data_IF_657336392267
#
_entry.id   IF_657336392267
#
_cell.length_a   1.000
_cell.length_b   1.000
_cell.length_c   1.000
_cell.angle_alpha   90.00
_cell.angle_beta   90.00
_cell.angle_gamma   90.00
#
_symmetry.space_group_name_H-M   'P 1'
#
loop_
_entity.id
_entity.type
_entity.pdbx_description
1 polymer ?
#
# COMPACT_ATOMS: atom_id res chain seq x y z
N UNK A 1 28.99 -13.03 -1.74
CA UNK A 1 28.19 -11.75 -1.71
C UNK A 1 26.41 -12.74 -2.05
N UNK A 2 25.61 -12.99 -1.05
CA UNK A 2 24.14 -13.32 -1.59
C UNK A 2 23.55 -12.40 -2.41
N UNK A 3 23.72 -11.39 -3.48
CA UNK A 3 22.65 -11.14 -4.18
C UNK A 3 21.16 -11.59 -3.99
N UNK A 4 20.67 -11.14 -3.29
CA UNK A 4 19.28 -11.87 -3.32
C UNK A 4 18.17 -10.16 -3.92
N UNK A 5 18.34 -9.90 -4.75
CA UNK A 5 17.36 -9.01 -6.09
C UNK A 5 16.07 -9.45 -5.56
N UNK A 6 15.44 -8.81 -4.69
CA UNK A 6 14.31 -8.91 -4.11
C UNK A 6 12.81 -8.62 -4.94
N UNK A 7 12.43 -9.77 -5.04
CA UNK A 7 11.03 -9.75 -6.87
C UNK A 7 10.13 -8.85 -5.93
N UNK A 8 9.40 -7.78 -6.35
CA UNK A 8 8.62 -7.01 -5.87
C UNK A 8 7.26 -7.88 -6.04
N UNK A 9 6.35 -7.79 -5.58
CA UNK A 9 5.15 -8.02 -5.58
C UNK A 9 4.26 -7.14 -6.55
N UNK A 10 3.94 -7.73 -7.72
CA UNK A 10 3.38 -7.01 -9.00
C UNK A 10 1.95 -6.90 -8.64
N UNK A 11 1.77 -6.85 -7.25
CA UNK A 11 -0.10 -6.22 -6.85
C UNK A 11 0.23 -4.77 -6.68
N UNK A 12 1.14 -4.27 -6.43
CA UNK A 12 1.22 -3.13 -5.89
C UNK A 12 1.70 -1.94 -7.19
N UNK A 13 0.94 -1.20 -7.47
CA UNK A 13 1.14 -0.26 -8.64
C UNK A 13 2.57 0.63 -8.56
N UNK A 14 2.98 0.66 -9.35
CA UNK A 14 4.66 1.07 -9.82
C UNK A 14 5.55 -0.11 -9.64
N UNK A 15 6.95 0.37 -11.29
CA UNK A 15 7.89 -0.01 -11.04
C UNK A 15 8.87 1.05 -10.85
N UNK A 16 9.76 1.18 -10.03
CA UNK A 16 10.82 2.38 -9.45
C UNK A 16 10.80 3.22 -10.91
N UNK A 17 10.41 2.80 -12.31
CA UNK A 17 10.98 3.91 -13.81
C UNK A 17 9.10 3.80 -14.24
N UNK A 18 7.96 3.47 -13.71
CA UNK A 18 6.75 3.74 -14.20
C UNK A 18 5.87 5.22 -13.63
N UNK A 19 6.63 6.39 -14.74
CA UNK A 19 6.21 7.62 -14.29
C UNK A 19 4.62 8.01 -14.52
N UNK A 20 3.89 7.01 -14.79
CA UNK A 20 2.22 6.84 -15.44
C UNK A 20 1.65 5.88 -14.66
N UNK A 21 1.73 5.05 -13.73
CA UNK A 21 0.87 4.03 -13.18
C UNK A 21 0.71 4.06 -11.64
N UNK A 22 0.53 5.33 -11.20
CA UNK A 22 0.15 5.69 -9.61
C UNK A 22 -1.16 5.05 -8.88
N UNK A 23 -1.26 5.39 -8.15
CA UNK A 23 -2.80 4.98 -7.58
C UNK A 23 -4.18 5.60 -8.49
N UNK A 24 -4.17 6.20 -9.45
CA UNK A 24 -5.26 7.04 -10.15
C UNK A 24 -6.14 6.03 -10.70
N UNK A 25 -5.46 5.09 -11.17
CA UNK A 25 -6.43 4.00 -11.90
C UNK A 25 -7.28 2.68 -10.93
N UNK A 26 -6.83 3.16 -9.21
CA UNK A 26 -8.08 2.49 -8.34
C UNK A 26 -8.75 2.96 -7.60
N UNK A 27 -9.63 2.79 -7.98
CA UNK A 27 -11.21 3.50 -7.42
C UNK A 27 -11.57 2.78 -5.64
N UNK A 28 -10.68 4.12 -4.51
CA UNK A 28 -10.59 3.64 -3.25
C UNK A 28 -12.01 3.75 -2.80
N UNK A 29 -12.58 2.94 -1.86
CA UNK A 29 -14.18 2.85 -0.73
C UNK A 29 -13.63 2.91 0.28
N UNK A 30 -13.88 4.27 1.12
CA UNK A 30 -13.12 3.79 2.42
C UNK A 30 -14.57 4.00 3.06
N UNK A 31 -14.67 3.16 4.65
CA UNK A 31 -15.78 3.13 5.53
C UNK A 31 -15.64 4.19 6.35
N UNK A 32 -16.32 5.34 6.48
CA UNK A 32 -15.81 6.80 7.29
C UNK A 32 -17.60 6.60 7.60
N UNK A 33 -17.37 6.95 9.29
CA UNK A 33 -18.78 7.05 10.27
C UNK A 33 -19.80 6.18 10.21
N UNK A 34 -19.34 5.03 9.27
CA UNK A 34 -20.49 3.98 8.91
C UNK A 34 -20.79 3.87 7.51
N UNK A 35 -20.21 4.83 6.82
CA UNK A 35 -21.26 5.36 5.11
C UNK A 35 -19.60 4.54 4.48
N UNK A 36 -19.84 3.88 3.35
CA UNK A 36 -18.72 3.41 2.09
C UNK A 36 -18.75 4.95 1.79
N UNK A 37 -17.50 5.94 1.59
CA UNK A 37 -17.05 6.94 0.89
C UNK A 37 -16.40 6.74 -0.42
N UNK A 38 -16.15 7.08 -1.68
CA UNK A 38 -15.39 7.47 -2.57
C UNK A 38 -14.14 8.09 -2.63
N UNK A 39 -12.63 7.69 -2.68
CA UNK A 39 -11.60 8.76 -2.04
C UNK A 39 -10.83 8.95 -3.56
N UNK A 40 -10.91 9.98 -4.39
CA UNK A 40 -10.36 10.34 -5.34
C UNK A 40 -8.41 9.79 -5.12
N UNK A 41 -7.91 9.03 -5.37
CA UNK A 41 -6.10 9.18 -5.45
C UNK A 41 -5.74 10.25 -6.29
N UNK A 42 -6.32 10.42 -7.46
CA UNK A 42 -6.13 11.24 -8.65
C UNK A 42 -5.94 12.39 -8.22
N UNK A 43 -6.99 13.32 -7.19
CA UNK A 43 -6.53 14.45 -6.63
C UNK A 43 -5.90 14.74 -5.03
N UNK A 44 -4.87 13.48 -4.98
CA UNK A 44 -4.16 13.50 -3.31
C UNK A 44 -3.04 12.85 -4.22
N UNK A 45 -1.76 13.66 -2.95
CA UNK A 45 -0.66 13.12 -3.33
C UNK A 45 -0.58 11.67 -2.53
N UNK A 46 -0.06 11.25 -2.56
CA UNK A 46 0.31 9.10 -2.30
C UNK A 46 1.42 9.38 -1.73
N UNK A 47 1.80 8.82 -0.55
CA UNK A 47 2.66 8.54 0.03
C UNK A 47 2.28 6.83 0.48
N UNK A 48 3.48 6.21 -0.27
CA UNK A 48 3.67 4.77 -0.04
C UNK A 48 4.67 4.68 0.86
N UNK A 49 4.23 3.37 1.59
CA UNK A 49 5.37 2.98 2.79
C UNK A 49 5.17 1.60 2.44
N UNK A 50 6.70 0.84 2.16
CA UNK A 50 6.71 -0.28 1.68
C UNK A 50 7.96 -1.01 2.76
N UNK A 51 7.86 -2.29 3.13
CA UNK A 51 8.36 -2.75 4.33
C UNK A 51 9.02 -3.80 4.12
N UNK A 52 9.82 -4.26 3.68
CA UNK A 52 10.26 -5.46 3.17
C UNK A 52 10.30 -6.81 3.71
N UNK A 53 9.10 -7.53 3.82
CA UNK A 53 8.59 -8.63 4.50
C UNK A 53 9.03 -9.89 3.80
N UNK A 54 10.26 -10.20 3.19
CA UNK A 54 10.18 -11.36 2.58
C UNK A 54 10.78 -12.49 3.35
N UNK A 55 10.88 -13.22 2.65
CA UNK A 55 11.06 -14.64 3.38
C UNK A 55 12.48 -14.84 2.54
N UNK A 56 13.72 -15.10 3.67
CA UNK A 56 15.07 -15.14 3.11
C UNK A 56 14.78 -17.35 2.87
N UNK A 57 15.53 -17.54 1.77
CA UNK A 57 15.63 -18.80 1.45
C UNK A 57 17.08 -19.52 1.41
N UNK A 58 17.13 -19.91 2.44
CA UNK A 58 19.34 -20.10 2.45
C UNK A 58 19.02 -22.02 1.88
N UNK A 59 19.76 -21.98 0.61
CA UNK A 59 19.78 -22.95 -0.21
C UNK A 59 21.92 -23.49 -0.16
N UNK A 60 22.58 -24.02 -0.10
CA UNK A 60 23.80 -24.63 -0.53
C UNK A 60 23.78 -24.22 -2.13
N UNK A 61 25.37 -23.68 -2.45
CA UNK A 61 25.86 -23.60 -3.49
C UNK A 61 26.33 -24.63 -4.37
N UNK A 62 26.44 -25.89 -3.74
CA UNK A 62 26.72 -27.20 -4.29
C UNK A 62 25.73 -27.95 -4.83
N UNK A 63 24.55 -27.27 -4.23
CA UNK A 63 23.55 -28.33 -4.46
C UNK A 63 23.08 -29.70 -3.67
N UNK A 64 23.75 -29.45 -2.89
CA UNK A 64 23.85 -30.88 -1.55
C UNK A 64 22.88 -30.19 -0.32
N UNK A 65 22.47 -31.06 0.26
CA UNK A 65 21.43 -30.53 1.62
C UNK A 65 22.39 -30.42 2.65
N UNK A 66 21.74 -28.98 3.16
CA UNK A 66 22.18 -28.82 4.79
C UNK A 66 21.43 -29.73 5.81
N UNK A 67 22.40 -30.37 6.12
CA UNK A 67 21.71 -31.45 7.01
C UNK A 67 20.46 -32.24 6.88
N UNK A 68 20.53 -33.09 5.47
CA UNK A 68 19.34 -33.78 5.04
C UNK A 68 18.28 -32.32 4.71
N UNK A 69 18.13 -31.32 4.48
CA UNK A 69 17.23 -30.04 3.75
C UNK A 69 17.73 -29.60 2.53
N UNK A 70 16.75 -30.13 1.50
CA UNK A 70 17.26 -29.44 0.44
C UNK A 70 17.55 -27.66 0.61
N UNK A 71 16.75 -26.77 1.50
CA UNK A 71 16.68 -25.56 1.91
C UNK A 71 15.91 -25.35 3.35
N UNK A 72 16.68 -24.09 3.70
CA UNK A 72 15.80 -23.74 5.11
C UNK A 72 14.95 -21.95 4.44
N UNK A 73 13.76 -22.25 4.87
CA UNK A 73 12.92 -20.69 4.60
C UNK A 73 13.27 -20.01 6.49
N UNK A 74 13.35 -18.79 6.16
CA UNK A 74 13.32 -17.91 7.15
C UNK A 74 12.14 -16.93 7.21
N UNK A 75 11.24 -16.99 7.74
CA UNK A 75 9.84 -16.40 7.67
C UNK A 75 9.91 -14.79 8.26
N UNK A 76 9.63 -13.63 7.82
CA UNK A 76 9.91 -12.77 8.87
C UNK A 76 8.53 -12.79 10.12
N UNK A 77 9.10 -12.15 11.33
CA UNK A 77 8.10 -12.50 12.27
C UNK A 77 6.67 -10.88 12.42
N UNK A 78 5.59 -11.23 11.90
CA UNK A 78 4.59 -10.13 11.32
C UNK A 78 4.33 -9.37 12.73
N UNK A 79 4.62 -9.53 14.34
CA UNK A 79 4.27 -9.25 14.91
C UNK A 79 5.65 -8.00 15.12
N UNK A 80 6.82 -8.51 14.61
CA UNK A 80 7.99 -7.27 14.72
C UNK A 80 7.67 -6.18 13.49
N UNK A 81 7.12 -6.54 12.06
CA UNK A 81 7.01 -5.98 11.08
C UNK A 81 5.39 -4.89 11.59
N UNK A 82 4.51 -5.25 12.16
CA UNK A 82 3.45 -4.42 12.81
C UNK A 82 4.22 -3.53 13.57
N UNK A 83 4.96 -3.89 14.51
CA UNK A 83 5.56 -2.84 15.59
C UNK A 83 6.47 -1.88 14.49
N UNK A 84 7.54 -2.52 13.42
CA UNK A 84 7.67 -1.41 12.75
C UNK A 84 7.03 -0.26 11.98
N UNK A 85 5.93 -0.98 11.24
CA UNK A 85 5.14 -0.23 10.16
C UNK A 85 4.42 1.16 11.46
N UNK A 86 3.74 0.68 12.99
CA UNK A 86 3.49 1.45 13.92
C UNK A 86 4.69 3.13 14.02
N UNK A 87 5.95 1.98 14.36
CA UNK A 87 6.48 3.52 14.98
C UNK A 87 6.94 3.88 13.71
N UNK A 88 6.92 4.12 12.56
CA UNK A 88 6.68 4.65 11.36
C UNK A 88 5.97 5.30 10.81
N UNK A 89 4.43 5.02 11.17
CA UNK A 89 3.50 5.80 11.03
C UNK A 89 3.83 7.22 12.07
N UNK A 90 3.94 6.86 13.16
CA UNK A 90 3.56 7.64 14.42
C UNK A 90 4.85 8.68 14.09
N UNK A 91 6.29 8.20 13.22
CA UNK A 91 7.04 9.52 13.35
C UNK A 91 6.81 10.04 12.05
N UNK A 92 5.62 9.78 10.64
CA UNK A 92 5.33 10.48 9.98
C UNK A 92 4.43 11.43 10.64
N UNK A 93 3.76 11.02 11.60
CA UNK A 93 2.14 12.04 12.56
C UNK A 93 3.32 13.38 13.17
N UNK A 94 4.09 12.78 13.80
CA UNK A 94 5.07 13.45 14.50
C UNK A 94 5.53 14.73 13.55
N UNK A 95 5.80 14.43 12.20
CA UNK A 95 6.68 15.24 10.91
C UNK A 95 5.61 16.39 10.58
N UNK A 96 4.04 15.62 10.88
CA UNK A 96 3.43 16.39 10.08
C UNK A 96 2.41 17.43 11.13
N UNK A 97 2.47 16.81 12.28
CA UNK A 97 2.21 18.26 13.48
C UNK A 97 3.08 18.99 13.75
N UNK A 98 4.58 18.71 13.39
CA UNK A 98 5.68 19.44 13.64
C UNK A 98 5.30 20.89 12.11
N UNK A 99 5.22 20.09 10.89
CA UNK A 99 5.17 21.47 9.90
C UNK A 99 3.78 21.50 9.78
N UNK A 100 3.31 21.05 10.16
CA UNK A 100 1.50 21.48 9.57
C UNK A 100 0.88 21.34 11.06
N UNK A 101 1.37 22.27 12.22
CA UNK A 101 0.49 22.40 13.13
C UNK A 101 -1.42 22.70 13.89
N UNK A 102 -1.45 23.07 12.46
CA UNK A 102 -3.08 23.32 11.93
C UNK A 102 -4.33 22.06 11.67
N UNK A 103 -3.01 21.18 11.11
CA UNK A 103 -3.45 20.01 10.40
C UNK A 103 -4.13 19.08 11.60
N UNK A 104 -5.98 18.98 11.58
CA UNK A 104 -6.62 18.42 12.70
C UNK A 104 -7.55 19.11 13.29
N UNK A 105 -7.32 20.79 13.02
CA UNK A 105 -7.85 21.64 13.87
C UNK A 105 -9.30 21.87 13.02
N UNK A 106 -10.50 21.91 13.48
CA UNK A 106 -12.16 22.00 13.18
C UNK A 106 -12.60 22.55 11.75
N UNK A 107 -11.41 23.30 11.42
CA UNK A 107 -11.50 24.01 9.86
C UNK A 107 -10.58 23.83 9.23
N UNK A 108 -9.87 22.77 8.94
CA UNK A 108 -8.72 22.34 8.44
C UNK A 108 -9.04 21.45 7.71
N UNK A 109 -9.72 21.07 6.61
CA UNK A 109 -10.36 20.48 6.37
C UNK A 109 -10.89 20.56 4.52
N UNK A 110 -11.03 19.61 3.84
CA UNK A 110 -11.95 20.14 2.26
C UNK A 110 -12.83 20.86 2.32
N UNK A 111 -13.37 21.51 0.96
CA UNK A 111 -14.40 22.39 0.86
C UNK A 111 -15.98 21.44 1.23
N UNK A 112 -15.06 19.73 1.23
CA UNK A 112 -16.35 18.54 1.32
C UNK A 112 -16.58 18.47 2.87
N UNK A 113 -15.33 19.32 4.08
CA UNK A 113 -15.66 18.67 4.86
C UNK A 113 -14.34 17.47 5.25
N UNK A 114 -13.78 16.77 4.70
CA UNK A 114 -13.38 15.31 4.79
C UNK A 114 -11.65 15.98 4.90
N UNK A 115 -11.39 15.02 6.04
CA UNK A 115 -9.68 14.81 6.18
C UNK A 115 -9.06 15.43 5.30
N UNK A 116 -7.57 16.34 5.33
CA UNK A 116 -6.85 16.51 4.30
C UNK A 116 -5.98 15.37 4.16
N UNK A 117 -5.99 14.21 5.47
CA UNK A 117 -5.08 13.04 5.36
C UNK A 117 -5.84 12.28 5.42
N UNK A 118 -5.36 11.32 4.62
CA UNK A 118 -6.04 10.02 4.78
C UNK A 118 -5.13 8.55 4.97
N UNK A 119 -5.04 7.82 6.11
CA UNK A 119 -4.13 6.51 6.29
C UNK A 119 -5.13 5.52 5.44
N UNK A 120 -4.44 4.72 4.73
CA UNK A 120 -5.55 3.76 3.72
C UNK A 120 -4.54 2.54 4.34
N UNK A 121 -5.19 1.05 4.49
CA UNK A 121 -5.04 -0.25 3.95
C UNK A 121 -5.60 -0.74 3.27
N UNK A 122 -4.95 -0.61 1.81
CA UNK A 122 -5.46 -1.53 1.27
C UNK A 122 -5.70 -2.63 1.12
N UNK A 123 -7.29 -3.29 0.88
CA UNK A 123 -7.63 -4.64 0.88
C UNK A 123 -6.53 -5.87 -0.36
N UNK A 124 -5.43 -6.55 0.11
CA UNK A 124 -4.30 -7.18 -0.93
C UNK A 124 -5.76 -7.84 -2.37
N UNK A 125 -6.61 -8.01 -1.74
CA UNK A 125 -7.63 -9.00 -2.57
C UNK A 125 -8.21 -8.07 -3.43
N UNK A 126 -8.61 -6.80 -2.99
CA UNK A 126 -9.26 -5.61 -3.99
C UNK A 126 -8.32 -5.18 -4.95
N UNK A 127 -7.26 -5.30 -4.53
CA UNK A 127 -5.93 -4.67 -5.40
C UNK A 127 -5.21 -5.54 -6.32
N UNK A 128 -5.81 -7.14 -6.42
CA UNK A 128 -5.62 -7.85 -7.07
C UNK A 128 -6.56 -8.16 -8.34
N UNK A 129 -7.88 -7.62 -7.89
CA UNK A 129 -8.81 -7.63 -8.59
C UNK A 129 -8.73 -7.34 -9.94
N UNK A 130 -8.87 -7.78 -11.13
CA UNK A 130 -9.12 -6.76 -12.61
C UNK A 130 -9.68 -6.02 -12.40
N UNK A 131 -9.73 -4.74 -13.40
CA UNK A 131 -10.92 -3.49 -12.87
C UNK A 131 -12.15 -3.71 -13.57
N UNK A 132 -12.96 -3.25 -12.75
CA UNK A 132 -14.42 -3.58 -12.86
C UNK A 132 -14.42 -3.37 -14.54
N UNK A 133 -15.23 -4.27 -15.38
CA UNK A 133 -15.51 -3.91 -16.73
C UNK A 133 -16.38 -2.47 -16.78
N UNK A 134 -16.17 -1.59 -18.17
CA UNK A 134 -16.94 -0.67 -17.86
C UNK A 134 -18.18 -1.06 -18.28
N UNK A 135 -19.28 -0.32 -17.55
CA UNK A 135 -20.80 -0.64 -18.25
C UNK A 135 -21.10 -0.57 -19.60
N UNK A 136 -21.62 -1.97 -19.82
CA UNK A 136 -21.95 -1.65 -21.21
C UNK A 136 -22.88 -0.62 -21.39
N UNK A 137 -22.83 -0.23 -23.15
CA UNK A 137 -23.29 1.14 -23.11
C UNK A 137 -24.45 1.36 -23.66
N UNK A 138 -25.19 -0.02 -23.61
CA UNK A 138 -26.89 0.31 -23.12
C UNK A 138 -27.35 0.70 -22.04
N UNK A 139 -26.14 1.04 -21.22
CA UNK A 139 -26.92 1.73 -19.44
C UNK A 139 -26.18 3.03 -19.43
N UNK A 140 -25.67 3.56 -20.43
CA UNK A 140 -25.04 4.96 -20.41
C UNK A 140 -25.99 5.54 -20.73
N UNK A 141 -26.53 6.79 -19.51
CA UNK A 141 -27.63 8.10 -20.36
C UNK A 141 -27.21 8.48 -21.99
N UNK A 142 -28.12 8.08 -22.53
CA UNK A 142 -28.03 8.20 -24.34
C UNK A 142 -28.18 10.51 -24.21
N UNK A 143 -27.54 11.07 -24.43
CA UNK A 143 -27.31 11.94 -24.21
C UNK A 143 -28.61 13.00 -25.71
#
# INVERSE_FOLDING_TARGET
>A
MLTVTPERDQLLPGQATDVDGGYSHVQFRVQQDGAWTELSAGDSACIEIELPAEVCVARRTDGLPLSGYQSISVEPNPEVLTKLLALFTDHVDLLLEDWYPSLGTRFVHTSEGRCLITRLVPCPACLRAPAPAPPPHHLLPQV
#
